data_IF_657789252169
#
_entry.id   IF_657789252169
#
_cell.length_a   1.000
_cell.length_b   1.000
_cell.length_c   1.000
_cell.angle_alpha   90.00
_cell.angle_beta   90.00
_cell.angle_gamma   90.00
#
_symmetry.space_group_name_H-M   'P 1'
#
loop_
_entity.id
_entity.type
_entity.pdbx_description
1 polymer ?
#
# COMPACT_ATOMS: atom_id res chain seq x y z
N UNK A 1 -19.03 -0.21 5.24
CA UNK A 1 -17.44 0.24 4.96
C UNK A 1 -16.93 -0.38 3.55
N UNK A 2 -16.29 0.70 2.78
CA UNK A 2 -15.87 0.19 1.56
C UNK A 2 -14.35 -0.26 1.64
N UNK A 3 -13.49 -0.67 0.50
CA UNK A 3 -12.19 -1.04 0.37
C UNK A 3 -11.51 0.82 0.00
N UNK A 4 -10.75 1.09 0.81
CA UNK A 4 -10.18 2.35 0.50
C UNK A 4 -8.19 1.79 0.47
N UNK A 5 -7.77 2.52 -0.52
CA UNK A 5 -6.34 2.23 -0.76
C UNK A 5 -5.60 3.53 0.42
N UNK A 6 -4.79 3.10 0.73
CA UNK A 6 -4.09 3.66 1.64
C UNK A 6 -2.22 3.55 1.24
N UNK A 7 -1.46 4.67 0.86
CA UNK A 7 -0.18 4.90 0.87
C UNK A 7 0.40 5.30 2.37
N UNK A 8 1.05 4.54 2.73
CA UNK A 8 1.65 5.06 4.07
C UNK A 8 2.97 5.36 3.43
N UNK A 9 4.36 6.51 3.74
CA UNK A 9 5.33 6.01 3.16
C UNK A 9 6.02 4.86 4.22
N UNK A 10 7.53 4.42 3.84
CA UNK A 10 8.34 3.25 4.67
C UNK A 10 9.52 3.48 3.44
N UNK A 11 10.64 4.19 4.57
CA UNK A 11 12.31 3.81 4.36
C UNK A 11 12.59 2.37 4.08
N UNK A 12 13.21 1.92 2.80
CA UNK A 12 14.02 0.56 1.89
C UNK A 12 14.57 -0.21 3.16
N UNK A 13 14.85 0.36 4.39
CA UNK A 13 15.11 -0.26 5.57
C UNK A 13 14.19 -0.81 6.25
N UNK A 14 13.34 0.01 6.60
CA UNK A 14 12.23 -0.42 7.72
C UNK A 14 11.28 -1.46 6.53
N UNK A 15 11.38 -1.23 5.27
CA UNK A 15 10.56 -2.14 4.56
C UNK A 15 11.32 -3.52 4.74
N UNK A 16 12.72 -3.80 5.03
CA UNK A 16 13.42 -4.57 4.88
C UNK A 16 13.14 -4.98 6.35
N UNK A 17 12.70 -4.34 7.31
CA UNK A 17 12.68 -4.79 8.81
C UNK A 17 11.04 -5.73 8.60
N UNK A 18 10.65 -5.53 7.89
CA UNK A 18 8.86 -5.78 7.97
C UNK A 18 9.14 -7.15 6.95
N UNK A 19 9.89 -7.25 5.94
CA UNK A 19 10.01 -8.61 5.07
C UNK A 19 10.83 -9.56 6.34
N UNK A 20 11.60 -8.85 6.79
CA UNK A 20 12.25 -9.89 8.43
C UNK A 20 11.06 -10.52 8.91
N UNK A 21 10.37 -9.41 9.53
CA UNK A 21 9.45 -9.73 10.71
C UNK A 21 8.21 -9.14 10.57
N UNK A 22 6.79 -9.56 9.16
CA UNK A 22 6.19 -9.39 8.77
C UNK A 22 4.61 -9.18 9.87
N UNK A 23 4.70 -9.86 11.26
CA UNK A 23 3.96 -9.32 12.26
C UNK A 23 3.79 -7.89 12.77
N UNK A 24 5.07 -7.79 12.78
CA UNK A 24 5.36 -5.90 12.75
C UNK A 24 4.50 -4.97 12.26
N UNK A 25 4.19 -5.44 10.86
CA UNK A 25 3.39 -4.46 9.86
C UNK A 25 1.67 -3.87 10.78
N UNK A 26 1.44 -4.35 11.92
CA UNK A 26 0.63 -4.26 11.96
C UNK A 26 0.69 -2.35 12.88
N UNK A 27 2.02 -3.04 13.36
CA UNK A 27 2.44 -1.62 14.46
C UNK A 27 3.13 -0.48 14.02
N UNK A 28 3.00 -0.62 12.53
CA UNK A 28 3.17 0.34 11.31
C UNK A 28 2.77 0.79 10.70
N UNK A 29 1.62 0.26 10.35
CA UNK A 29 0.24 0.70 9.59
C UNK A 29 -0.65 1.47 10.81
N UNK A 30 -1.07 0.76 12.30
CA UNK A 30 -1.77 1.39 13.33
C UNK A 30 -0.86 2.87 14.41
N UNK A 31 -1.55 3.86 14.05
CA UNK A 31 -0.65 4.94 14.22
C UNK A 31 -1.28 4.67 16.24
N UNK A 32 -1.82 3.57 16.74
CA UNK A 32 -2.47 2.97 17.60
C UNK A 32 -1.21 2.50 18.60
N UNK A 33 -0.46 2.85 19.42
CA UNK A 33 0.86 2.14 20.43
C UNK A 33 -0.30 1.08 21.13
N UNK A 34 -1.06 0.25 20.67
CA UNK A 34 -1.69 -0.58 21.40
C UNK A 34 -0.92 -2.21 21.15
N UNK A 35 0.28 -2.36 21.79
CA UNK A 35 0.75 -3.51 21.66
C UNK A 35 0.16 -4.88 23.10
N UNK A 36 -0.58 -5.06 21.51
CA UNK A 36 -1.50 -6.22 22.38
C UNK A 36 -0.39 -7.81 22.09
N UNK A 37 0.27 -8.04 22.64
CA UNK A 37 1.31 -9.07 22.46
C UNK A 37 0.93 -10.04 23.97
N UNK A 38 -0.17 -10.83 23.30
CA UNK A 38 -0.76 -11.82 24.59
C UNK A 38 -0.26 -13.10 23.99
N UNK A 39 1.23 -13.56 24.34
CA UNK A 39 2.46 -14.55 24.06
C UNK A 39 1.93 -15.20 24.77
N UNK A 40 0.81 -16.39 25.71
CA UNK A 40 0.46 -17.62 25.96
C UNK A 40 1.58 -18.29 26.08
N UNK A 41 2.63 -18.04 26.88
CA UNK A 41 3.58 -19.24 26.44
C UNK A 41 3.48 -20.52 27.26
N UNK A 42 4.03 -21.45 25.87
CA UNK A 42 3.68 -22.60 26.26
C UNK A 42 4.55 -23.23 27.29
N UNK A 43 3.79 -23.74 28.20
CA UNK A 43 4.98 -24.46 28.96
C UNK A 43 5.20 -26.14 28.84
N UNK A 44 5.75 -26.24 27.57
CA UNK A 44 6.44 -27.03 27.12
C UNK A 44 8.31 -27.87 28.23
N UNK A 45 7.98 -29.14 28.51
CA UNK A 45 8.78 -29.55 29.04
C UNK A 45 9.97 -29.46 28.90
N UNK A 46 10.99 -29.27 30.17
CA UNK A 46 12.69 -29.52 29.63
C UNK A 46 13.43 -30.59 28.88
N UNK A 47 12.76 -31.85 28.44
CA UNK A 47 13.16 -32.86 28.24
C UNK A 47 12.86 -32.80 26.49
N UNK A 48 11.96 -32.18 26.09
CA UNK A 48 11.55 -31.89 24.37
C UNK A 48 12.73 -31.15 24.10
N UNK A 49 13.58 -30.35 24.75
CA UNK A 49 14.12 -29.28 24.19
C UNK A 49 15.71 -29.59 23.87
N UNK A 50 16.13 -31.14 24.19
CA UNK A 50 17.39 -31.55 24.01
C UNK A 50 17.64 -32.14 22.50
N UNK A 51 16.99 -32.19 22.16
CA UNK A 51 16.91 -32.70 20.48
C UNK A 51 16.22 -32.10 19.29
N UNK A 52 16.03 -30.63 19.84
CA UNK A 52 15.10 -30.06 18.72
C UNK A 52 16.60 -29.46 17.63
N UNK A 53 16.49 -29.30 16.79
CA UNK A 53 17.66 -28.71 15.76
C UNK A 53 17.46 -26.89 16.51
N UNK A 54 18.54 -25.99 16.59
CA UNK A 54 18.35 -24.95 16.52
C UNK A 54 17.96 -24.34 15.95
N UNK A 55 16.62 -23.44 16.10
CA UNK A 55 15.71 -22.60 15.43
C UNK A 55 15.96 -21.12 15.91
N UNK A 56 16.37 -21.01 14.62
CA UNK A 56 17.09 -19.53 15.42
C UNK A 56 15.78 -18.57 15.65
N UNK A 57 15.60 -17.40 16.76
CA UNK A 57 14.36 -17.07 16.98
C UNK A 57 13.87 -16.64 16.26
N UNK A 58 12.62 -16.62 16.09
CA UNK A 58 11.86 -15.34 14.91
C UNK A 58 11.87 -14.60 15.57
N UNK A 59 11.86 -13.16 14.95
CA UNK A 59 11.80 -11.99 15.52
C UNK A 59 10.46 -11.32 16.10
N UNK A 60 10.75 -11.08 17.10
CA UNK A 60 9.59 -10.23 17.94
C UNK A 60 8.82 -9.03 17.11
N UNK A 61 7.90 -8.92 16.78
CA UNK A 61 7.33 -8.07 16.30
C UNK A 61 6.92 -6.35 17.02
N UNK A 62 7.59 -6.83 18.53
CA UNK A 62 7.61 -5.61 19.73
C UNK A 62 8.71 -5.31 19.34
N UNK A 63 9.89 -6.06 19.19
CA UNK A 63 11.31 -6.04 19.03
C UNK A 63 11.79 -5.19 17.56
N UNK A 64 11.04 -5.11 16.46
CA UNK A 64 11.04 -4.22 15.63
C UNK A 64 11.02 -2.79 16.07
N UNK A 65 12.21 -1.94 15.48
CA UNK A 65 11.90 -0.40 15.71
C UNK A 65 11.95 0.21 14.28
N UNK A 66 10.60 1.10 14.19
CA UNK A 66 10.79 2.27 12.66
C UNK A 66 11.58 3.27 12.54
N UNK A 67 11.94 3.55 11.43
CA UNK A 67 13.11 4.78 11.57
C UNK A 67 11.59 6.09 11.75
N UNK A 68 12.45 7.27 12.29
CA UNK A 68 11.27 8.11 12.35
C UNK A 68 11.81 9.40 10.76
N UNK A 69 10.28 9.90 10.35
CA UNK A 69 10.15 10.69 9.14
C UNK A 69 10.51 11.97 9.13
N UNK A 70 10.60 12.74 8.90
CA UNK A 70 10.22 14.36 8.67
C UNK A 70 8.75 14.88 8.12
N UNK A 71 7.60 14.26 7.74
CA UNK A 71 6.35 14.15 8.01
C UNK A 71 5.63 12.96 8.32
N UNK A 72 4.33 13.12 8.94
CA UNK A 72 3.84 12.12 8.93
C UNK A 72 2.56 11.63 8.51
N UNK A 73 1.88 12.18 7.34
CA UNK A 73 1.11 12.20 6.36
C UNK A 73 1.06 10.66 5.73
N UNK A 74 0.15 10.47 5.11
CA UNK A 74 -0.36 9.19 4.08
C UNK A 74 -1.44 9.64 3.53
N UNK A 75 -1.59 8.64 2.12
CA UNK A 75 -2.16 9.13 1.20
C UNK A 75 -3.76 8.05 1.18
N UNK A 76 -4.44 8.87 1.35
CA UNK A 76 -6.08 8.22 1.58
C UNK A 76 -6.83 8.74 -0.20
N UNK A 77 -6.86 7.52 -1.15
CA UNK A 77 -7.02 7.38 -2.03
C UNK A 77 -8.82 7.07 -2.23
N UNK A 78 -9.46 7.43 -1.08
CA UNK A 78 -10.57 6.89 -0.71
C UNK A 78 -11.30 5.66 -1.47
N UNK A 79 -12.38 5.54 -2.09
CA UNK A 79 -13.36 4.49 -3.38
C UNK A 79 -12.56 4.73 -4.45
N UNK A 80 -11.83 5.50 -4.65
CA UNK A 80 -11.46 6.27 -6.39
C UNK A 80 -10.05 5.11 -6.91
N UNK A 81 -9.10 4.57 -5.99
CA UNK A 81 -8.32 3.66 -6.11
C UNK A 81 -8.32 2.31 -7.32
N UNK A 82 -9.68 1.65 -7.54
CA UNK A 82 -9.45 1.25 -9.08
C UNK A 82 -9.84 2.19 -9.90
N UNK A 83 -10.54 2.68 -10.17
CA UNK A 83 -10.71 4.10 -11.02
C UNK A 83 -9.82 4.61 -11.09
N UNK A 84 -8.43 5.24 -10.47
CA UNK A 84 -7.56 6.05 -10.26
C UNK A 84 -6.66 4.88 -11.55
N UNK A 85 -5.94 3.64 -11.00
CA UNK A 85 -5.82 2.53 -11.37
C UNK A 85 -6.04 2.09 -13.15
N UNK A 86 -7.33 2.07 -13.40
CA UNK A 86 -7.68 1.72 -14.60
C UNK A 86 -7.32 2.88 -15.21
N UNK A 87 -7.93 4.31 -15.00
CA UNK A 87 -7.34 5.45 -15.41
C UNK A 87 -5.86 5.40 -16.10
N UNK A 88 -5.11 4.58 -15.47
CA UNK A 88 -3.70 4.46 -15.28
C UNK A 88 -3.03 3.78 -16.52
N UNK A 89 -4.01 2.42 -16.07
CA UNK A 89 -3.38 1.09 -16.92
C UNK A 89 -4.01 0.72 -17.88
N UNK A 90 -5.52 0.86 -17.88
CA UNK A 90 -6.23 0.56 -18.90
C UNK A 90 -6.90 -1.02 -18.61
N UNK A 91 -6.44 -1.35 -17.40
CA UNK A 91 -6.88 -2.78 -17.34
C UNK A 91 -7.91 -2.20 -15.43
N UNK A 92 -8.11 -3.47 -15.04
CA UNK A 92 -8.56 -3.67 -13.88
C UNK A 92 -7.94 -3.52 -12.30
N UNK A 93 -6.49 -4.94 -12.77
CA UNK A 93 -5.25 -5.48 -11.52
C UNK A 93 -4.71 -5.74 -12.40
N UNK A 94 -4.13 -5.53 -13.76
CA UNK A 94 -2.84 -5.65 -14.43
C UNK A 94 -2.47 -4.14 -14.94
N UNK A 95 -1.59 -4.75 -15.46
CA UNK A 95 -0.57 -3.47 -16.24
C UNK A 95 0.92 -3.49 -15.69
N UNK A 96 1.55 -2.50 -16.12
CA UNK A 96 2.96 -2.20 -16.60
C UNK A 96 3.38 -1.69 -15.45
N UNK A 97 4.78 -1.52 -14.92
CA UNK A 97 5.19 -0.72 -14.30
C UNK A 97 4.99 1.07 -14.80
N UNK A 98 5.36 1.32 -14.47
CA UNK A 98 5.37 1.93 -13.19
C UNK A 98 3.97 1.80 -11.90
N UNK A 99 2.43 2.29 -13.11
CA UNK A 99 1.32 2.21 -12.21
C UNK A 99 1.12 0.66 -11.47
N UNK A 100 1.39 -0.06 -11.71
CA UNK A 100 1.50 -1.75 -11.62
C UNK A 100 1.90 -1.46 -9.70
N UNK A 101 2.33 -0.68 -9.52
CA UNK A 101 3.23 -0.62 -7.81
C UNK A 101 2.68 -0.54 -6.95
N UNK A 102 1.18 0.15 -7.32
CA UNK A 102 0.23 0.38 -6.67
C UNK A 102 -0.40 -0.72 -6.34
N UNK A 103 -0.82 -2.07 -7.05
CA UNK A 103 -1.98 -3.21 -6.41
C UNK A 103 -1.42 -4.50 -6.72
N UNK A 104 0.40 -4.28 -7.15
CA UNK A 104 1.28 -5.39 -7.43
C UNK A 104 2.33 -5.40 -7.11
N UNK A 105 2.58 -4.47 -6.22
CA UNK A 105 4.34 -4.77 -5.72
C UNK A 105 4.32 -6.14 -4.62
N UNK A 106 5.73 -6.35 -4.52
CA UNK A 106 5.81 -7.33 -3.46
C UNK A 106 5.14 -7.45 -1.97
N UNK A 107 4.64 -8.55 -2.14
CA UNK A 107 4.11 -8.08 -0.26
C UNK A 107 4.86 -7.88 0.59
N UNK A 108 4.36 -7.64 1.65
CA UNK A 108 5.06 -7.58 3.14
C UNK A 108 4.82 -9.08 3.59
N UNK A 109 4.75 -10.07 3.52
CA UNK A 109 4.37 -11.70 3.82
C UNK A 109 2.72 -11.55 3.63
N UNK A 110 2.41 -12.08 4.61
CA UNK A 110 0.70 -12.47 4.73
C UNK A 110 0.06 -12.09 5.68
N UNK A 111 -0.03 -11.36 6.24
CA UNK A 111 -0.30 -10.70 7.08
C UNK A 111 -1.61 -9.47 6.60
N UNK A 112 -2.84 -9.69 7.28
CA UNK A 112 -4.14 -8.93 6.81
C UNK A 112 -4.34 -7.97 7.44
N UNK A 113 -4.03 -6.93 6.56
CA UNK A 113 -4.06 -5.35 7.03
C UNK A 113 -5.56 -4.99 6.63
N UNK A 114 -6.55 -5.61 6.49
CA UNK A 114 -7.95 -4.59 5.99
C UNK A 114 -8.62 -5.65 4.97
N UNK A 115 -7.64 -5.51 3.91
CA UNK A 115 -8.24 -6.49 2.85
C UNK A 115 -7.23 -7.29 1.50
N UNK A 116 -6.56 -7.72 3.05
CA UNK A 116 -4.80 -8.38 1.94
C UNK A 116 -3.80 -8.09 2.80
N UNK A 117 -2.71 -8.58 2.40
CA UNK A 117 -1.55 -7.49 2.48
C UNK A 117 -0.84 -6.67 2.28
N UNK A 118 0.01 -5.57 2.64
CA UNK A 118 0.45 -4.62 2.33
C UNK A 118 1.12 -4.96 1.49
N UNK A 119 1.70 -4.12 0.25
CA UNK A 119 2.45 -4.20 -0.48
C UNK A 119 3.68 -2.77 -0.47
N UNK A 120 4.79 -3.75 -1.10
CA UNK A 120 6.35 -3.11 -0.88
C UNK A 120 6.96 -2.60 -1.72
N UNK A 121 6.40 -0.91 -2.29
CA UNK A 121 7.37 0.04 -3.18
C UNK A 121 8.62 0.46 -2.30
N UNK A 122 9.60 -0.06 -3.29
CA UNK A 122 10.46 0.74 -3.03
C UNK A 122 10.63 2.16 -3.08
N UNK A 123 11.84 2.60 -2.66
CA UNK A 123 12.29 4.05 -2.94
C UNK A 123 12.80 4.65 -4.39
N UNK A 124 13.13 3.42 -5.08
CA UNK A 124 13.41 3.35 -6.53
C UNK A 124 12.08 3.36 -7.39
N UNK A 125 11.22 2.49 -6.57
CA UNK A 125 9.77 2.11 -7.45
C UNK A 125 8.90 3.71 -7.48
N UNK A 126 9.07 4.40 -6.14
CA UNK A 126 8.13 5.39 -5.76
C UNK A 126 8.85 6.48 -7.07
N UNK A 127 10.52 6.84 -7.00
CA UNK A 127 10.33 7.42 -7.79
C UNK A 127 10.55 7.33 -9.36
N UNK A 128 10.63 6.09 -9.26
CA UNK A 128 10.06 5.80 -11.36
C UNK A 128 8.11 6.23 -11.30
N UNK A 129 7.38 5.88 -10.50
CA UNK A 129 5.77 6.25 -10.30
C UNK A 129 5.20 7.87 -10.38
N UNK A 130 6.55 8.58 -9.21
CA UNK A 130 6.70 9.71 -9.24
C UNK A 130 6.84 10.39 -10.77
N UNK A 131 8.34 10.45 -11.41
CA UNK A 131 8.55 10.46 -12.60
C UNK A 131 7.31 10.65 -13.62
N UNK A 132 6.72 8.91 -13.77
CA UNK A 132 5.41 9.01 -14.44
C UNK A 132 4.70 10.21 -14.30
N UNK A 133 4.16 9.92 -13.09
CA UNK A 133 2.71 10.65 -12.58
C UNK A 133 2.64 12.08 -13.21
N UNK A 134 3.97 12.51 -13.15
CA UNK A 134 4.96 13.64 -13.48
C UNK A 134 4.66 14.04 -14.68
N UNK A 135 5.12 13.62 -15.56
CA UNK A 135 4.63 13.54 -17.27
C UNK A 135 3.21 13.14 -17.74
N UNK A 136 2.76 13.34 -17.09
CA UNK A 136 0.94 12.70 -16.74
C UNK A 136 0.43 14.22 -17.17
N UNK A 137 -0.47 14.72 -17.69
CA UNK A 137 -1.59 15.56 -17.77
C UNK A 137 -2.75 14.91 -17.36
N UNK A 138 -2.83 15.62 -16.86
CA UNK A 138 -4.85 15.61 -15.66
C UNK A 138 -5.89 15.51 -17.15
N UNK A 139 -6.16 16.55 -17.68
CA UNK A 139 -7.00 15.86 -18.61
C UNK A 139 -6.72 14.71 -19.56
N UNK A 140 -5.87 14.82 -20.12
CA UNK A 140 -5.69 13.36 -20.44
C UNK A 140 -5.51 12.32 -20.11
N UNK A 141 -5.39 12.05 -18.80
CA UNK A 141 -6.05 11.19 -18.05
C UNK A 141 -6.91 10.78 -17.43
N UNK A 142 -8.05 11.96 -17.36
CA UNK A 142 -9.62 11.97 -17.00
C UNK A 142 -10.13 11.54 -18.57
N UNK A 143 -9.35 11.99 -19.75
CA UNK A 143 -9.78 11.70 -20.76
C UNK A 143 -10.03 10.07 -21.05
N UNK A 144 -9.29 9.32 -20.56
CA UNK A 144 -9.70 7.41 -20.71
C UNK A 144 -10.83 6.94 -19.65
N UNK A 145 -11.51 7.97 -19.02
CA UNK A 145 -12.45 7.38 -18.67
C UNK A 145 -13.45 7.00 -19.38
N UNK A 146 -14.09 5.60 -19.25
CA UNK A 146 -14.76 5.15 -19.95
C UNK A 146 -15.90 4.56 -18.95
N UNK A 147 -17.31 4.73 -18.50
CA UNK A 147 -17.92 4.51 -17.53
C UNK A 147 -18.00 2.88 -17.73
N UNK A 148 -19.14 2.59 -19.17
CA UNK A 148 -19.36 1.56 -19.86
C UNK A 148 -17.95 0.03 -19.35
N UNK A 149 -16.85 0.64 -20.05
CA UNK A 149 -15.55 -0.22 -20.05
C UNK A 149 -15.13 -0.39 -18.28
N UNK A 150 -15.64 0.71 -17.84
CA UNK A 150 -15.00 0.76 -15.97
C UNK A 150 -16.29 -0.93 -15.47
N UNK A 151 -17.52 -0.08 -15.78
CA UNK A 151 -18.89 -1.67 -15.29
C UNK A 151 -18.20 -3.03 -15.99
N UNK A 152 -17.82 -2.89 -17.02
CA UNK A 152 -17.81 -4.13 -17.70
C UNK A 152 -16.98 -5.15 -16.64
N UNK A 153 -15.82 -3.93 -16.70
CA UNK A 153 -14.40 -4.68 -15.81
C UNK A 153 -14.65 -5.30 -14.16
N UNK A 154 -15.59 -4.64 -13.70
CA UNK A 154 -16.10 -4.87 -12.36
C UNK A 154 -15.04 -3.47 -11.31
N UNK A 155 -14.69 -2.66 -11.88
CA UNK A 155 -13.97 -1.41 -11.30
C UNK A 155 -14.54 -1.26 -10.17
N UNK A 156 -14.27 -1.17 -9.16
CA UNK A 156 -14.85 -0.58 -7.48
C UNK A 156 -14.70 1.30 -7.53
N UNK A 157 -15.52 1.75 -7.42
CA UNK A 157 -16.90 1.22 -6.51
C UNK A 157 -18.18 1.25 -7.16
N UNK A 158 -17.99 0.48 -8.43
CA UNK A 158 -19.28 0.49 -9.25
C UNK A 158 -20.56 1.72 -9.13
N UNK A 159 -19.76 2.59 -9.11
CA UNK A 159 -20.69 3.92 -9.35
C UNK A 159 -20.59 4.75 -10.87
N UNK A 160 -19.92 3.71 -11.70
CA UNK A 160 -19.76 4.50 -12.88
C UNK A 160 -20.75 5.20 -13.84
N UNK A 161 -22.15 4.22 -13.66
CA UNK A 161 -23.31 5.03 -14.43
C UNK A 161 -23.66 7.05 -13.92
N UNK A 162 -23.07 7.11 -12.88
CA UNK A 162 -23.41 8.65 -12.21
C UNK A 162 -22.98 9.59 -13.09
N UNK A 163 -23.23 11.01 -12.41
CA UNK A 163 -22.30 11.82 -13.22
C UNK A 163 -21.33 11.59 -13.84
N UNK A 164 -20.98 11.91 -15.37
CA UNK A 164 -19.41 11.64 -15.81
C UNK A 164 -18.40 13.12 -15.04
N UNK A 165 -19.15 14.20 -15.42
CA UNK A 165 -18.69 15.53 -14.20
C UNK A 165 -17.89 15.44 -13.00
N UNK A 166 -18.72 15.31 -12.45
CA UNK A 166 -18.77 14.48 -10.80
C UNK A 166 -17.34 13.96 -10.51
N UNK A 167 -17.55 12.25 -11.03
CA UNK A 167 -16.68 11.49 -11.72
C UNK A 167 -15.70 11.83 -11.55
N UNK A 168 -15.04 12.65 -12.86
CA UNK A 168 -13.91 12.88 -13.23
C UNK A 168 -13.30 14.15 -12.27
N UNK A 169 -14.33 14.72 -11.39
CA UNK A 169 -14.05 15.74 -10.70
C UNK A 169 -13.10 15.03 -9.30
N UNK A 170 -13.71 13.99 -9.22
CA UNK A 170 -13.24 13.36 -7.68
C UNK A 170 -12.34 12.34 -8.11
N UNK A 171 -11.97 11.60 -9.35
CA UNK A 171 -11.01 11.13 -9.65
C UNK A 171 -9.68 12.07 -10.32
N UNK A 172 -10.32 13.10 -10.46
CA UNK A 172 -9.32 14.46 -10.81
C UNK A 172 -8.22 14.83 -9.71
N UNK A 173 -9.01 14.91 -8.01
CA UNK A 173 -8.61 14.87 -7.16
C UNK A 173 -7.78 13.68 -6.63
N UNK A 174 -8.47 12.62 -6.77
CA UNK A 174 -7.77 11.47 -5.97
C UNK A 174 -5.99 11.85 -7.03
N UNK A 175 -6.26 11.50 -7.97
CA UNK A 175 -5.00 11.61 -9.03
C UNK A 175 -3.92 12.87 -8.65
N UNK A 176 -4.66 14.22 -8.27
CA UNK A 176 -3.56 15.18 -7.84
C UNK A 176 -2.75 14.95 -6.80
N UNK A 177 -3.67 14.41 -5.75
CA UNK A 177 -2.93 13.68 -4.56
C UNK A 177 -2.13 12.81 -4.68
N UNK A 178 -2.86 11.90 -5.26
CA UNK A 178 -1.59 10.31 -5.39
C UNK A 178 -0.30 11.26 -6.05
N UNK A 179 -0.29 12.02 -6.97
CA UNK A 179 0.57 12.53 -7.70
C UNK A 179 1.45 13.68 -6.56
N UNK A 180 1.09 14.36 -5.91
CA UNK A 180 2.12 15.26 -4.73
C UNK A 180 2.05 14.11 -3.46
N UNK A 181 1.96 13.29 -3.69
CA UNK A 181 2.30 12.23 -2.29
C UNK A 181 3.45 11.45 -3.22
N UNK A 182 3.20 11.05 -3.80
CA UNK A 182 4.45 10.13 -4.75
C UNK A 182 5.69 10.95 -4.79
N UNK A 183 5.31 12.04 -5.29
CA UNK A 183 6.60 13.13 -5.59
C UNK A 183 7.13 13.52 -3.58
N UNK A 184 6.51 13.84 -2.81
CA UNK A 184 6.81 13.93 -1.73
C UNK A 184 8.03 12.69 -0.77
N UNK A 185 7.37 11.83 -1.72
CA UNK A 185 8.38 10.50 -0.75
C UNK A 185 9.20 10.35 -1.53
N UNK A 186 9.46 10.34 -3.13
CA UNK A 186 10.80 10.59 -3.95
C UNK A 186 11.44 12.00 -3.33
N UNK A 187 11.25 12.73 -3.12
CA UNK A 187 12.14 13.94 -2.55
C UNK A 187 12.96 13.82 -1.87
N UNK A 188 11.88 12.83 -0.40
CA UNK A 188 12.42 13.03 0.62
C UNK A 188 13.32 10.60 0.54
N UNK A 189 13.50 10.56 -0.59
CA UNK A 189 14.38 9.18 -0.99
C UNK A 189 13.48 8.01 -0.15
N UNK A 190 12.03 8.55 -0.18
CA UNK A 190 11.44 6.99 0.75
C UNK A 190 10.40 6.33 -0.48
N UNK A 191 10.52 4.50 0.23
CA UNK A 191 9.51 4.10 -0.29
C UNK A 191 8.12 4.19 0.52
N UNK A 192 7.51 3.56 -0.22
CA UNK A 192 5.64 3.30 0.50
C UNK A 192 5.39 1.75 0.46
N UNK A 193 4.58 1.82 1.48
CA UNK A 193 3.32 0.74 1.03
C UNK A 193 2.21 1.02 0.67
N UNK A 194 1.66 -0.06 0.23
CA UNK A 194 -0.03 0.11 -0.54
C UNK A 194 -0.39 -0.83 -0.27
N UNK A 195 -1.96 -0.58 1.02
CA UNK A 195 -2.89 -1.48 1.22
C UNK A 195 -4.00 -0.79 1.12
N UNK A 196 -5.08 -1.68 1.47
CA UNK A 196 -6.48 -1.70 1.40
C UNK A 196 -7.30 -1.91 2.43
N UNK A 197 -8.40 -0.99 3.04
CA UNK A 197 -8.98 -0.75 4.02
C UNK A 197 -10.35 -0.96 4.41
#
# INVERSE_FOLDING_TARGET
MGMVLVLKRASDEDQARLHACPKAIHRFVSDDEDDGDADLGDAGGWLARLLQPFKKPEPKASDVVFDSYAFDDEFDADKAWHGLYFLLTGTAYEGAAPPRYLLNAPPIGKEDVGYGPAMSISANQTAELSRHLNGLDRGAVLARFDAKRMTELDIYPDIWEESEIELKDYLGGGFDGLKAYCQKCADHGLGMLSYII
#
